data_IF_840844066209
#
_entry.id   IF_840844066209
#
_cell.length_a   1.000
_cell.length_b   1.000
_cell.length_c   1.000
_cell.angle_alpha   90.00
_cell.angle_beta   90.00
_cell.angle_gamma   90.00
#
_symmetry.space_group_name_H-M   'P 1'
#
loop_
_entity.id
_entity.type
_entity.pdbx_description
1 polymer ?
#
# COMPACT_ATOMS: atom_id res chain seq x y z
N UNK A 1 16.50 -11.78 -4.85
CA UNK A 1 15.21 -12.85 -4.98
C UNK A 1 15.17 -11.89 -3.58
N UNK A 2 12.91 -11.55 -3.32
CA UNK A 2 12.91 -10.73 -2.45
C UNK A 2 12.27 -11.87 -1.24
N UNK A 3 12.13 -11.11 -0.03
CA UNK A 3 11.69 -12.07 1.15
C UNK A 3 10.73 -11.17 2.24
N UNK A 4 10.13 -11.11 3.07
CA UNK A 4 9.48 -10.96 4.09
C UNK A 4 10.90 -10.09 5.10
N UNK A 5 10.57 -8.90 5.55
CA UNK A 5 11.32 -8.67 6.18
C UNK A 5 11.41 -8.46 7.96
N UNK A 6 10.38 -8.36 8.37
CA UNK A 6 9.86 -8.38 9.59
C UNK A 6 8.54 -9.43 9.79
N UNK A 7 8.30 -9.22 10.98
CA UNK A 7 6.93 -9.85 11.49
C UNK A 7 7.27 -11.57 11.66
N UNK A 8 5.75 -12.07 11.77
CA UNK A 8 5.17 -13.39 11.78
C UNK A 8 6.12 -13.94 10.85
N UNK A 9 6.12 -13.39 9.80
CA UNK A 9 7.03 -14.55 8.37
C UNK A 9 8.06 -13.79 8.39
N UNK A 10 8.67 -13.19 9.33
CA UNK A 10 10.30 -12.63 8.91
C UNK A 10 11.51 -13.67 8.55
N UNK A 11 12.15 -13.19 7.28
CA UNK A 11 13.34 -14.13 6.72
C UNK A 11 12.88 -15.33 5.54
N UNK A 12 10.98 -15.10 5.58
CA UNK A 12 10.79 -16.22 4.64
C UNK A 12 10.93 -15.66 3.21
N UNK A 13 11.41 -16.18 2.06
CA UNK A 13 11.61 -16.10 0.65
C UNK A 13 10.29 -15.69 -0.10
N UNK A 14 10.09 -15.02 -0.94
CA UNK A 14 8.87 -15.07 -1.97
C UNK A 14 9.44 -15.30 -3.18
N UNK A 15 8.43 -15.94 -3.95
CA UNK A 15 8.73 -15.70 -5.62
C UNK A 15 8.59 -14.63 -6.22
N UNK A 16 9.02 -14.50 -7.72
CA UNK A 16 9.08 -12.72 -8.27
C UNK A 16 8.26 -13.59 -9.46
N UNK A 17 7.34 -13.08 -9.84
CA UNK A 17 6.84 -13.55 -11.62
C UNK A 17 7.99 -13.57 -12.31
N UNK A 18 8.17 -14.26 -13.49
CA UNK A 18 9.15 -14.23 -14.36
C UNK A 18 8.82 -13.11 -15.37
N UNK A 19 10.15 -12.51 -15.98
CA UNK A 19 9.99 -11.32 -17.19
C UNK A 19 9.76 -10.18 -16.50
N UNK A 20 9.35 -10.27 -15.38
CA UNK A 20 9.14 -8.74 -14.87
C UNK A 20 10.35 -7.89 -14.92
N UNK A 21 10.57 -6.77 -15.53
CA UNK A 21 11.85 -6.42 -15.31
C UNK A 21 11.43 -4.64 -14.27
N UNK A 22 10.40 -4.97 -13.44
CA UNK A 22 10.43 -3.95 -12.38
C UNK A 22 11.73 -4.30 -11.20
N UNK A 23 12.09 -2.92 -10.86
CA UNK A 23 12.65 -3.06 -9.89
C UNK A 23 12.34 -3.34 -8.91
N UNK A 24 12.34 -4.25 -7.87
CA UNK A 24 11.52 -4.64 -6.63
C UNK A 24 11.49 -3.21 -6.07
N UNK A 25 11.17 -3.13 -5.10
CA UNK A 25 11.18 -2.36 -3.95
C UNK A 25 12.35 -2.84 -2.87
N UNK A 26 13.63 -2.64 -3.12
CA UNK A 26 14.28 -3.30 -2.07
C UNK A 26 13.93 -3.51 -1.05
N UNK A 27 14.65 -4.74 -0.14
CA UNK A 27 14.69 -4.86 0.85
C UNK A 27 14.60 -3.43 2.02
N UNK A 28 15.62 -2.38 1.79
CA UNK A 28 16.17 -1.78 2.67
C UNK A 28 14.50 -0.50 2.50
N UNK A 29 14.47 -0.17 1.05
CA UNK A 29 13.10 0.91 0.85
C UNK A 29 12.24 0.42 1.42
N UNK A 30 11.64 -0.89 1.36
CA UNK A 30 10.52 -1.25 2.52
C UNK A 30 10.68 -1.24 3.53
N UNK A 31 12.05 -1.85 4.44
CA UNK A 31 12.38 -2.31 5.69
C UNK A 31 12.25 -0.47 6.52
N UNK A 32 12.51 0.87 5.56
CA UNK A 32 12.48 1.71 5.83
C UNK A 32 10.90 2.67 5.98
N UNK A 33 10.10 2.12 5.07
CA UNK A 33 8.86 2.64 4.78
C UNK A 33 8.01 1.91 5.90
N UNK A 34 7.66 0.74 6.22
CA UNK A 34 7.37 0.34 7.29
C UNK A 34 7.61 0.81 8.48
N UNK A 35 9.00 0.95 8.68
CA UNK A 35 9.38 1.87 9.83
C UNK A 35 8.96 3.23 10.20
N UNK A 36 8.13 3.69 9.15
CA UNK A 36 7.94 5.00 9.00
C UNK A 36 6.00 4.78 9.03
N UNK A 37 5.59 3.64 9.24
CA UNK A 37 4.14 3.12 9.07
C UNK A 37 4.10 2.98 10.29
N UNK A 38 4.99 2.61 11.35
CA UNK A 38 5.05 1.73 12.55
C UNK A 38 4.67 3.36 13.12
N UNK A 39 6.15 4.04 12.91
CA UNK A 39 5.75 5.30 13.94
C UNK A 39 4.46 6.05 13.38
N UNK A 40 3.57 6.06 12.36
CA UNK A 40 2.49 7.09 11.93
C UNK A 40 1.84 5.84 12.76
N UNK A 41 1.64 4.84 13.09
CA UNK A 41 0.51 4.22 14.01
C UNK A 41 0.91 4.60 15.29
N UNK A 42 1.95 4.83 15.50
CA UNK A 42 1.84 5.33 17.51
C UNK A 42 2.44 3.65 17.99
N UNK A 43 3.01 2.47 17.11
CA UNK A 43 3.92 1.48 17.63
C UNK A 43 5.19 1.33 16.97
N UNK A 44 5.71 1.98 16.35
CA UNK A 44 7.25 2.13 16.81
C UNK A 44 7.74 1.47 17.68
N UNK A 45 7.86 1.32 18.99
CA UNK A 45 8.50 0.28 19.95
C UNK A 45 7.97 -0.94 19.86
N UNK A 46 6.96 -0.89 19.06
CA UNK A 46 6.19 -2.72 19.45
C UNK A 46 7.27 -3.66 18.56
N UNK A 47 6.82 -4.71 18.89
CA UNK A 47 7.65 -5.93 18.25
C UNK A 47 6.74 -5.87 16.67
N UNK A 48 7.65 -6.50 15.80
CA UNK A 48 7.82 -6.51 14.51
C UNK A 48 5.82 -6.78 14.10
N UNK A 49 5.67 -7.88 14.95
CA UNK A 49 4.36 -8.38 14.94
C UNK A 49 2.58 -7.47 14.97
N UNK A 50 3.24 -6.76 15.68
CA UNK A 50 2.29 -5.82 15.94
C UNK A 50 2.04 -4.53 15.24
N UNK A 51 3.11 -4.27 15.14
CA UNK A 51 3.36 -2.57 14.62
C UNK A 51 2.43 -2.24 13.24
N UNK A 52 1.27 -2.90 13.01
CA UNK A 52 0.55 -2.65 11.91
C UNK A 52 -1.02 -3.76 12.21
N UNK A 53 -0.46 -3.58 14.11
CA UNK A 53 -2.23 -4.12 13.99
C UNK A 53 -3.16 -3.06 14.51
N UNK A 54 -4.40 -4.16 14.24
CA UNK A 54 -5.63 -2.99 13.78
C UNK A 54 -5.80 -2.35 12.41
N UNK A 55 -4.90 -2.17 11.51
CA UNK A 55 -4.49 -1.56 10.26
C UNK A 55 -5.34 -2.43 9.64
N UNK A 56 -6.00 -1.71 8.84
CA UNK A 56 -6.51 -2.16 7.15
C UNK A 56 -5.67 -1.95 6.07
N UNK A 57 -4.98 -2.78 4.97
CA UNK A 57 -3.77 -2.20 4.47
C UNK A 57 -4.32 -2.68 3.09
N UNK A 58 -3.91 -1.69 1.91
CA UNK A 58 -4.91 -2.13 0.49
C UNK A 58 -3.16 -2.23 -0.54
N UNK A 59 -2.80 -2.96 -0.86
CA UNK A 59 -1.70 -2.71 -1.91
C UNK A 59 -2.30 -2.76 -3.72
N UNK A 60 -1.63 -1.75 -4.16
CA UNK A 60 -2.22 -1.08 -5.31
C UNK A 60 -0.88 -1.67 -6.51
N UNK A 61 -0.83 -2.47 -7.50
CA UNK A 61 -0.04 -2.75 -8.28
C UNK A 61 0.69 -3.68 -7.63
N UNK A 62 0.09 -4.57 -6.58
CA UNK A 62 1.09 -5.54 -5.62
C UNK A 62 1.82 -6.20 -6.21
N UNK A 63 2.16 -6.59 -7.85
CA UNK A 63 2.94 -7.56 -8.60
C UNK A 63 3.20 -9.07 -7.29
N UNK A 64 4.47 -9.42 -7.09
CA UNK A 64 4.49 -10.69 -6.19
C UNK A 64 3.84 -10.55 -4.67
N UNK A 65 3.78 -9.36 -4.08
CA UNK A 65 2.72 -9.48 -2.74
C UNK A 65 3.43 -9.17 -2.38
N UNK A 66 4.77 -8.29 -2.76
CA UNK A 66 6.30 -8.31 -1.06
C UNK A 66 6.01 -7.43 -0.31
N UNK A 67 5.11 -6.28 -0.65
CA UNK A 67 4.18 -4.81 0.16
C UNK A 67 3.01 -5.71 1.05
N UNK A 68 2.21 -6.34 0.43
CA UNK A 68 0.89 -6.99 1.23
C UNK A 68 1.31 -8.09 2.16
N UNK A 69 2.35 -9.02 2.19
CA UNK A 69 2.50 -9.80 2.76
C UNK A 69 3.66 -9.25 3.82
N UNK A 70 4.21 -8.07 4.01
CA UNK A 70 4.78 -7.44 4.86
C UNK A 70 3.95 -6.77 5.75
N UNK A 71 2.63 -6.37 5.45
CA UNK A 71 2.29 -5.84 6.16
C UNK A 71 1.62 -6.91 6.80
N UNK A 72 0.81 -8.12 6.46
CA UNK A 72 0.40 -9.01 6.58
C UNK A 72 1.70 -9.34 8.07
N UNK A 73 2.57 -9.54 7.45
CA UNK A 73 3.61 -10.14 8.74
C UNK A 73 3.53 -9.40 9.74
N UNK A 74 3.48 -8.31 9.75
CA UNK A 74 3.82 -7.12 10.80
C UNK A 74 2.24 -6.57 11.91
N UNK A 75 1.22 -7.60 11.26
CA UNK A 75 0.27 -7.87 12.18
C UNK A 75 -1.24 -6.85 11.27
N UNK A 76 -1.00 -6.82 10.26
CA UNK A 76 -1.87 -5.51 9.94
C UNK A 76 -3.62 -6.97 9.60
N UNK A 77 -4.49 -6.79 9.50
CA UNK A 77 -5.57 -7.22 10.22
C UNK A 77 -6.47 -7.79 8.72
N UNK A 78 -6.88 -6.71 8.05
CA UNK A 78 -7.11 -6.96 6.91
C UNK A 78 -6.00 -6.80 5.57
N UNK A 79 -5.56 -7.31 4.89
CA UNK A 79 -4.93 -7.03 3.97
C UNK A 79 -5.55 -7.65 2.48
N UNK A 80 -5.76 -6.06 1.32
CA UNK A 80 -6.18 -6.42 0.08
C UNK A 80 -5.00 -6.40 -0.91
N UNK A 81 -4.80 -7.03 -1.68
CA UNK A 81 -3.63 -7.02 -2.57
C UNK A 81 -3.95 -7.05 -4.26
N UNK A 82 -3.96 -6.43 -5.39
CA UNK A 82 -4.67 -5.70 -6.72
C UNK A 82 -3.64 -5.86 -7.51
N UNK A 83 -3.58 -6.09 -8.36
CA UNK A 83 -2.72 -6.73 -9.44
C UNK A 83 -4.08 -7.42 -10.97
N UNK A 84 -3.26 -6.62 -12.11
CA UNK A 84 -4.03 -7.07 -13.31
C UNK A 84 -3.20 -8.33 -14.02
N UNK A 85 -2.18 -8.32 -13.96
CA UNK A 85 -1.47 -9.75 -14.07
C UNK A 85 -2.03 -10.83 -13.45
N UNK A 86 -2.47 -11.47 -14.15
CA UNK A 86 -2.84 -13.31 -13.34
C UNK A 86 -1.82 -13.71 -13.01
N UNK A 87 -0.62 -14.04 -13.84
CA UNK A 87 0.60 -14.61 -13.33
C UNK A 87 1.36 -14.21 -11.86
N UNK A 88 0.99 -12.93 -11.87
CA UNK A 88 1.69 -11.62 -10.24
C UNK A 88 0.72 -12.40 -9.15
N UNK A 89 -1.18 -12.45 -9.46
CA UNK A 89 -1.51 -12.83 -8.82
C UNK A 89 -1.50 -14.18 -8.59
N UNK A 90 -1.31 -15.45 -9.10
CA UNK A 90 -1.04 -16.80 -8.55
C UNK A 90 0.15 -16.93 -8.17
N UNK A 91 1.29 -15.97 -8.18
CA UNK A 91 2.70 -15.68 -7.57
C UNK A 91 2.37 -15.60 -6.12
N UNK A 92 1.60 -14.31 -5.86
CA UNK A 92 1.12 -13.86 -4.66
C UNK A 92 0.43 -14.92 -3.77
N UNK A 93 -0.86 -15.25 -4.28
CA UNK A 93 -1.17 -16.58 -3.20
C UNK A 93 -0.24 -17.65 -3.34
N UNK A 94 0.40 -17.74 -3.82
CA UNK A 94 1.74 -19.42 -3.28
C UNK A 94 2.80 -18.61 -2.57
N UNK A 95 2.74 -17.16 -3.10
CA UNK A 95 3.71 -16.68 -1.77
C UNK A 95 2.39 -16.55 -0.28
N UNK A 96 1.44 -16.40 -0.09
CA UNK A 96 0.91 -16.30 0.96
C UNK A 96 0.35 -17.95 1.36
N UNK A 97 0.40 -18.86 0.74
CA UNK A 97 0.63 -20.02 0.88
C UNK A 97 1.94 -20.57 1.76
N UNK A 98 2.61 -20.31 1.18
CA UNK A 98 4.83 -20.62 1.94
C UNK A 98 4.12 -19.76 3.01
N UNK A 99 3.86 -18.50 3.06
CA UNK A 99 4.28 -17.81 4.34
C UNK A 99 3.69 -18.17 5.37
N UNK A 100 1.99 -18.67 5.05
CA UNK A 100 0.53 -18.73 5.92
C UNK A 100 0.31 -17.32 6.44
N UNK A 101 0.75 -16.43 5.30
CA UNK A 101 0.05 -15.40 5.78
C UNK A 101 -1.28 -15.19 5.02
N UNK A 102 -2.14 -14.53 5.33
CA UNK A 102 -3.84 -13.99 5.21
C UNK A 102 -3.66 -13.25 4.39
N UNK A 103 -3.84 -13.25 2.91
CA UNK A 103 -4.23 -11.71 2.03
C UNK A 103 -5.25 -12.12 1.51
N UNK A 104 -6.01 -11.05 0.61
CA UNK A 104 -6.86 -11.02 -0.06
C UNK A 104 -6.26 -10.43 -1.83
N UNK A 105 -6.47 -11.86 -2.68
CA UNK A 105 -5.88 -11.52 -4.13
C UNK A 105 -6.87 -11.13 -4.93
N UNK A 106 -7.10 -9.92 -5.20
CA UNK A 106 -7.88 -9.38 -6.59
C UNK A 106 -7.23 -8.99 -7.71
N UNK A 107 -7.55 -10.16 -8.96
CA UNK A 107 -7.19 -10.35 -10.20
C UNK A 107 -7.94 -9.21 -10.78
N UNK A 108 -7.54 -8.22 -11.37
CA UNK A 108 -7.94 -6.76 -11.33
C UNK A 108 -7.39 -5.74 -12.15
N UNK A 109 -7.53 -4.50 -12.85
CA UNK A 109 -7.22 -2.94 -12.60
C UNK A 109 -7.45 -2.47 -11.73
N UNK A 110 -6.81 -1.65 -11.47
CA UNK A 110 -6.88 -0.89 -10.16
C UNK A 110 -8.02 0.95 -10.41
N UNK A 111 -8.14 0.56 -11.39
CA UNK A 111 -9.29 1.70 -11.84
C UNK A 111 -10.41 0.81 -11.78
N UNK A 112 -10.42 -0.36 -12.05
CA UNK A 112 -11.58 -1.05 -12.24
C UNK A 112 -12.36 -1.54 -10.32
N UNK A 113 -11.10 -1.93 -9.61
CA UNK A 113 -10.80 -1.91 -8.03
C UNK A 113 -11.86 -0.56 -7.35
N UNK A 114 -10.74 0.98 -7.89
CA UNK A 114 -11.28 1.60 -6.93
C UNK A 114 -12.57 2.19 -7.64
N UNK A 115 -13.10 1.79 -8.37
CA UNK A 115 -14.44 2.18 -9.08
C UNK A 115 -15.68 0.85 -8.85
N UNK A 116 -15.00 -0.23 -8.30
CA UNK A 116 -16.04 -0.73 -7.57
C UNK A 116 -16.03 -1.33 -6.26
N UNK A 117 -15.15 -0.62 -5.57
CA UNK A 117 -14.72 -0.74 -3.96
C UNK A 117 -15.48 -0.11 -3.12
N UNK A 118 -16.05 -0.63 -2.10
CA UNK A 118 -16.65 0.15 -0.94
C UNK A 118 -16.31 0.34 -0.05
N UNK A 119 -15.04 -0.31 0.34
CA UNK A 119 -14.36 -0.73 1.52
C UNK A 119 -13.10 0.67 1.60
N UNK A 120 -12.92 0.80 2.99
CA UNK A 120 -11.56 1.74 3.33
C UNK A 120 -10.68 1.71 3.92
N UNK A 121 -9.50 1.85 3.70
CA UNK A 121 -8.04 1.06 4.37
C UNK A 121 -7.51 2.33 5.20
N UNK A 122 -6.85 1.90 6.14
CA UNK A 122 -5.91 2.92 6.96
C UNK A 122 -4.87 3.12 6.23
N UNK A 123 -4.30 2.14 5.68
CA UNK A 123 -3.02 2.50 4.56
C UNK A 123 -3.34 1.81 3.13
N UNK A 124 -3.50 2.78 1.90
CA UNK A 124 -3.40 2.47 0.66
C UNK A 124 -1.48 3.11 0.19
N UNK A 125 -1.46 2.05 -0.47
CA UNK A 125 -0.05 1.29 -0.77
C UNK A 125 -0.09 1.81 -2.75
N UNK A 126 0.55 2.33 -3.35
CA UNK A 126 1.06 2.58 -4.61
C UNK A 126 2.06 2.57 -4.74
N UNK A 127 2.40 1.62 -6.04
CA UNK A 127 4.01 1.35 -6.21
C UNK A 127 3.34 0.89 -8.20
N UNK A 128 3.10 1.82 -8.78
CA UNK A 128 2.63 2.26 -10.62
C UNK A 128 3.74 1.91 -11.48
N UNK A 129 3.24 0.99 -12.43
CA UNK A 129 4.52 0.76 -13.13
C UNK A 129 4.96 2.21 -13.51
N UNK A 130 6.22 1.99 -14.35
CA UNK A 130 6.87 3.27 -14.87
C UNK A 130 6.42 3.92 -16.04
N UNK A 131 6.11 3.32 -16.91
CA UNK A 131 4.61 3.59 -18.39
C UNK A 131 3.74 4.12 -17.93
N UNK A 132 3.13 4.01 -16.61
CA UNK A 132 1.85 4.65 -16.17
C UNK A 132 1.71 6.10 -16.37
N UNK A 133 1.11 6.57 -17.34
CA UNK A 133 0.88 8.57 -17.13
C UNK A 133 1.02 9.09 -16.04
N UNK A 134 1.92 10.06 -15.83
CA UNK A 134 1.40 10.91 -14.80
C UNK A 134 0.27 11.63 -14.46
N UNK A 135 -0.64 11.76 -15.52
CA UNK A 135 -2.06 11.98 -15.42
C UNK A 135 -3.21 11.29 -14.98
N UNK A 136 -2.77 10.31 -15.36
CA UNK A 136 -3.78 8.80 -15.08
C UNK A 136 -3.30 8.25 -13.57
N UNK A 137 -2.13 8.29 -13.29
CA UNK A 137 -1.31 7.86 -11.57
C UNK A 137 -2.25 8.64 -10.63
N UNK A 138 -2.37 10.09 -11.00
CA UNK A 138 -3.03 11.75 -10.28
C UNK A 138 -4.51 10.91 -10.20
N UNK A 139 -5.17 10.93 -11.25
CA UNK A 139 -6.36 10.44 -10.94
C UNK A 139 -6.75 9.10 -10.35
N UNK A 140 -5.98 8.46 -10.41
CA UNK A 140 -6.17 7.60 -9.52
C UNK A 140 -5.98 7.32 -8.01
N UNK A 141 -4.75 8.65 -7.59
CA UNK A 141 -4.66 9.06 -6.54
C UNK A 141 -5.99 9.41 -5.99
N UNK A 142 -6.45 10.50 -6.44
CA UNK A 142 -7.96 10.85 -6.26
C UNK A 142 -8.87 10.29 -5.83
N UNK A 143 -9.23 9.88 -7.08
CA UNK A 143 -10.44 8.56 -6.93
C UNK A 143 -10.06 7.47 -5.50
N UNK A 144 -8.68 7.30 -5.27
CA UNK A 144 -8.47 6.37 -3.88
C UNK A 144 -8.25 6.93 -2.32
N UNK A 145 -8.13 8.30 -2.65
CA UNK A 145 -8.18 9.31 -1.62
C UNK A 145 -9.53 9.76 -1.50
N UNK A 146 -10.39 9.79 -2.20
CA UNK A 146 -12.13 9.94 -2.11
C UNK A 146 -12.68 8.68 -1.67
N UNK A 147 -12.45 7.37 -2.20
CA UNK A 147 -13.38 6.06 -2.02
C UNK A 147 -12.65 5.01 -1.29
N UNK A 148 -11.04 5.29 -1.19
CA UNK A 148 -10.32 3.67 -0.79
C UNK A 148 -9.73 4.52 0.80
N UNK A 149 -9.32 5.71 0.93
CA UNK A 149 -8.73 5.74 2.05
C UNK A 149 -9.65 5.92 3.00
N UNK A 150 -9.14 6.02 4.42
CA UNK A 150 -9.53 6.06 5.55
C UNK A 150 -9.39 7.43 5.83
N UNK A 151 -10.31 8.06 6.74
CA UNK A 151 -10.09 9.48 6.74
C UNK A 151 -8.87 9.97 7.68
N UNK A 152 -8.84 8.98 8.60
CA UNK A 152 -7.46 9.72 8.87
C UNK A 152 -6.07 8.19 8.58
N UNK A 153 -6.57 7.95 7.36
CA UNK A 153 -5.41 6.88 6.68
C UNK A 153 -4.25 7.30 6.09
N UNK A 154 -3.48 7.08 5.64
CA UNK A 154 -1.90 7.19 5.22
C UNK A 154 -2.09 7.01 3.57
N UNK A 155 -2.05 7.50 2.65
CA UNK A 155 -1.44 7.01 1.34
C UNK A 155 -0.14 6.75 1.03
N UNK A 156 0.48 5.63 0.59
CA UNK A 156 1.73 5.76 0.32
C UNK A 156 2.09 5.37 -1.11
N UNK A 157 2.84 6.48 -1.93
CA UNK A 157 3.17 6.66 -3.34
C UNK A 157 4.62 6.50 -3.72
N UNK A 158 5.02 4.97 -4.06
CA UNK A 158 6.37 5.14 -4.32
C UNK A 158 6.59 4.99 -5.80
N UNK A 159 7.67 6.04 -5.97
CA UNK A 159 8.45 6.50 -7.84
C UNK A 159 9.43 6.63 -7.87
N UNK A 160 9.96 6.79 -9.01
CA UNK A 160 11.32 7.25 -9.43
C UNK A 160 11.65 8.50 -9.03
N UNK A 161 12.66 8.82 -8.83
CA UNK A 161 13.41 9.87 -8.57
C UNK A 161 13.38 10.94 -10.31
N UNK A 162 12.87 10.03 -10.75
CA UNK A 162 13.15 10.64 -12.15
C UNK A 162 11.59 11.20 -12.70
N UNK A 163 10.59 11.01 -12.44
CA UNK A 163 9.36 11.01 -12.38
C UNK A 163 8.58 12.19 -12.12
N UNK A 164 7.57 12.20 -12.75
CA UNK A 164 7.15 13.63 -11.92
C UNK A 164 6.34 13.28 -10.46
N UNK A 165 6.32 14.63 -9.50
CA UNK A 165 6.05 14.01 -8.23
C UNK A 165 4.21 13.62 -8.19
N UNK A 166 3.60 13.40 -7.55
CA UNK A 166 2.48 13.00 -7.92
C UNK A 166 1.57 14.23 -7.11
N UNK A 167 0.35 14.56 -7.70
CA UNK A 167 -0.48 15.25 -7.36
C UNK A 167 -1.13 14.80 -6.13
N UNK A 168 -1.68 15.35 -4.55
CA UNK A 168 -2.62 15.09 -3.77
C UNK A 168 -4.06 15.89 -4.08
N UNK A 169 -5.28 15.78 -3.22
CA UNK A 169 -5.92 16.56 -3.47
C UNK A 169 -5.56 17.63 -2.46
N UNK A 170 -6.44 18.67 -2.27
CA UNK A 170 -6.60 20.03 -1.89
C UNK A 170 -7.02 19.52 -0.21
N UNK A 171 -6.90 19.73 1.01
CA UNK A 171 -6.90 19.00 2.41
C UNK A 171 -6.31 18.06 2.56
N UNK A 172 -4.99 17.89 1.67
CA UNK A 172 -4.10 16.42 1.97
C UNK A 172 -2.67 17.28 2.67
N UNK A 173 -1.87 16.87 3.63
CA UNK A 173 -0.80 17.17 4.11
C UNK A 173 0.21 16.15 3.53
N UNK A 174 1.25 16.96 2.66
CA UNK A 174 2.05 15.62 2.09
C UNK A 174 3.63 15.69 2.46
N UNK A 175 4.58 14.87 2.23
CA UNK A 175 5.77 15.00 2.60
C UNK A 175 6.57 13.84 2.07
N UNK A 176 7.77 13.48 1.93
CA UNK A 176 8.00 12.53 1.11
C UNK A 176 9.93 11.82 2.07
N UNK A 177 10.27 10.66 1.47
CA UNK A 177 11.18 10.23 1.69
C UNK A 177 12.51 9.86 0.58
N UNK A 178 13.47 10.08 0.58
CA UNK A 178 14.33 9.81 -0.55
C UNK A 178 15.13 8.68 -0.25
N UNK A 179 15.53 7.26 -0.98
CA UNK A 179 15.98 6.21 -0.55
C UNK A 179 16.88 5.93 -2.58
N UNK A 180 17.98 6.51 -2.59
CA UNK A 180 18.48 6.62 -3.90
C UNK A 180 17.64 6.99 -4.87
N UNK A 181 17.56 6.02 -6.16
CA UNK A 181 16.65 6.40 -7.48
C UNK A 181 15.42 6.01 -6.83
N UNK A 182 14.98 5.66 -5.60
CA UNK A 182 13.40 6.06 -4.96
C UNK A 182 13.07 7.10 -4.45
N UNK A 183 11.78 7.33 -4.81
CA UNK A 183 11.05 8.20 -3.51
C UNK A 183 9.58 7.90 -3.01
N UNK A 184 9.39 8.29 -1.79
CA UNK A 184 8.10 7.01 -1.63
C UNK A 184 7.48 8.62 -0.82
N UNK A 185 6.36 9.12 -0.77
CA UNK A 185 5.28 10.02 -1.08
C UNK A 185 4.84 9.29 0.05
N UNK A 186 4.14 10.27 1.15
CA UNK A 186 3.51 10.22 2.27
C UNK A 186 2.21 11.07 1.77
N UNK A 187 0.77 11.07 2.03
CA UNK A 187 -0.15 11.88 1.85
C UNK A 187 -1.19 11.29 3.05
N UNK A 188 -1.54 12.15 3.79
CA UNK A 188 -2.67 11.90 4.79
C UNK A 188 -3.60 13.30 5.03
N UNK A 189 -4.79 12.91 5.29
CA UNK A 189 -6.30 14.60 4.92
C UNK A 189 -5.79 15.29 6.43
N UNK A 190 -5.94 16.40 5.82
CA UNK A 190 -5.54 17.58 7.12
C UNK A 190 -7.30 17.70 7.58
N UNK A 191 -7.28 17.76 8.91
CA UNK A 191 -8.58 18.56 9.21
C UNK A 191 -9.74 17.31 10.36
N UNK A 192 -10.33 17.92 11.05
CA UNK A 192 -11.41 16.42 11.46
C UNK A 192 -12.27 16.26 10.70
N UNK A 193 -12.46 14.87 11.02
CA UNK A 193 -14.19 14.54 9.90
C UNK A 193 -14.80 14.86 10.12
N UNK A 194 -15.72 15.42 9.24
CA UNK A 194 -17.15 15.99 9.45
C UNK A 194 -18.28 15.34 10.51
N UNK A 195 -18.64 15.55 11.60
CA UNK A 195 -19.28 15.37 12.12
C UNK A 195 -21.04 15.42 11.22
N UNK A 196 -21.13 14.19 10.21
CA UNK A 196 -22.45 14.54 10.12
C UNK A 196 -23.41 14.66 10.72
N UNK A 197 -23.95 16.15 11.25
CA UNK A 197 -25.19 16.31 12.17
C UNK A 197 -26.45 16.20 11.27
N UNK A 198 -26.24 14.65 10.97
CA UNK A 198 -27.61 14.26 10.56
C UNK A 198 -28.76 15.47 11.11
N UNK A 199 -29.61 15.70 10.17
CA UNK A 199 -30.71 16.68 10.45
C UNK A 199 -31.59 15.82 11.58
N UNK A 200 -31.62 16.12 12.93
CA UNK A 200 -33.16 15.81 12.86
C UNK A 200 -33.82 17.51 12.47
N UNK A 201 -35.20 16.83 11.94
CA UNK A 201 -36.11 17.50 11.74
C UNK A 201 -36.83 17.03 11.75
N UNK A 202 -38.26 16.91 12.47
CA UNK A 202 -39.48 16.92 12.96
C UNK A 202 -39.95 16.16 12.50
#
# INVERSE_FOLDING_TARGET
MSRIIAGRAGGKRLTTPPGRLTRPTTDRVREAVFSALAAWNGTADEVPEDQLANQTFCDLFAGSGAVALEAASRGATTVVAVDRDRCACNVMKDNSRTTRLRIEVLSQTVTAFLAENHRVFDVVWFDPPYDLAADDMDSLILTACDGALAHNGLLVVERSRRSRDPCFPDGYESWNSRYGETVVYYAQRTGEPEVDTGREQQ
#
